data_IF_823896235816
#
_entry.id   IF_823896235816
#
_cell.length_a   1.000
_cell.length_b   1.000
_cell.length_c   1.000
_cell.angle_alpha   90.00
_cell.angle_beta   90.00
_cell.angle_gamma   90.00
#
_symmetry.space_group_name_H-M   'P 1'
#
loop_
_entity.id
_entity.type
_entity.pdbx_description
1 polymer ?
#
# COMPACT_ATOMS: atom_id res chain seq x y z
N UNK A 1 33.62 -9.16 5.51
CA UNK A 1 32.62 -10.31 5.04
C UNK A 1 31.17 -9.78 5.26
N UNK A 2 30.47 -10.09 7.00
CA UNK A 2 29.41 -9.35 6.94
C UNK A 2 28.56 -8.47 6.51
N UNK A 3 29.69 -7.04 6.33
CA UNK A 3 29.22 -6.12 6.22
C UNK A 3 28.77 -5.79 4.32
N UNK A 4 28.88 -6.71 3.72
CA UNK A 4 28.76 -6.81 2.11
C UNK A 4 27.74 -7.17 2.24
N UNK A 5 27.30 -8.28 2.71
CA UNK A 5 26.00 -9.59 2.54
C UNK A 5 24.69 -8.66 3.33
N UNK A 6 25.06 -7.98 4.74
CA UNK A 6 24.29 -7.13 5.20
C UNK A 6 23.90 -5.76 3.81
N UNK A 7 24.61 -4.80 3.20
CA UNK A 7 24.43 -4.18 2.39
C UNK A 7 23.81 -4.39 1.25
N UNK A 8 23.79 -5.38 1.16
CA UNK A 8 22.96 -6.76 0.17
C UNK A 8 21.39 -6.45 0.09
N UNK A 9 21.46 -7.40 0.98
CA UNK A 9 20.40 -7.54 1.89
C UNK A 9 19.37 -6.03 2.02
N UNK A 10 19.82 -5.76 2.63
CA UNK A 10 19.01 -4.02 2.89
C UNK A 10 18.86 -3.49 2.00
N UNK A 11 19.43 -3.33 0.28
CA UNK A 11 19.05 -3.22 -0.83
C UNK A 11 17.92 -3.81 -1.49
N UNK A 12 17.75 -5.24 -1.03
CA UNK A 12 16.64 -5.63 -1.63
C UNK A 12 15.59 -5.44 -0.76
N UNK A 13 15.56 -5.00 0.63
CA UNK A 13 14.47 -4.96 1.56
C UNK A 13 14.01 -2.99 0.49
N UNK A 14 14.78 -2.61 0.70
CA UNK A 14 14.13 -1.46 0.15
C UNK A 14 13.38 -1.23 -1.20
N UNK A 15 14.27 -1.94 -2.00
CA UNK A 15 13.31 -2.18 -3.50
C UNK A 15 11.77 -2.67 -3.05
N UNK A 16 11.89 -3.88 -1.88
CA UNK A 16 10.54 -4.59 -1.81
C UNK A 16 9.93 -3.49 -1.42
N UNK A 17 10.28 -3.06 -0.81
CA UNK A 17 9.07 -1.27 0.08
C UNK A 17 8.72 -0.21 -0.60
N UNK A 18 9.24 -0.33 -1.52
CA UNK A 18 9.27 0.69 -2.92
C UNK A 18 8.09 -0.17 -3.72
N UNK A 19 8.68 -1.63 -4.41
CA UNK A 19 7.31 -1.74 -4.98
C UNK A 19 6.18 -3.16 -4.37
N UNK A 20 6.45 -2.62 -3.09
CA UNK A 20 4.97 -2.84 -2.32
C UNK A 20 4.10 -1.71 -2.51
N UNK A 21 4.42 -0.82 -2.06
CA UNK A 21 3.93 0.65 -2.11
C UNK A 21 3.53 0.87 -3.45
N UNK A 22 4.36 0.73 -4.47
CA UNK A 22 3.76 1.31 -5.65
C UNK A 22 2.57 0.05 -6.05
N UNK A 23 2.62 -1.44 -5.65
CA UNK A 23 1.73 -2.44 -6.34
C UNK A 23 0.50 -2.03 -5.29
N UNK A 24 0.14 -1.81 -4.23
CA UNK A 24 -0.73 -1.19 -3.76
C UNK A 24 -1.38 -0.18 -4.05
N UNK A 25 -0.62 1.30 -4.65
CA UNK A 25 -1.16 2.24 -5.85
C UNK A 25 -1.94 1.74 -7.08
N UNK A 26 -1.07 1.86 -7.69
CA UNK A 26 -1.19 1.04 -8.64
C UNK A 26 -2.34 0.00 -8.93
N UNK A 27 -2.73 -0.82 -8.03
CA UNK A 27 -3.90 -1.78 -7.89
C UNK A 27 -5.10 -1.68 -6.94
N UNK A 28 -4.84 -0.65 -5.76
CA UNK A 28 -5.84 0.34 -5.68
C UNK A 28 -6.21 1.30 -6.59
N UNK A 29 -6.01 2.26 -7.02
CA UNK A 29 -6.36 3.09 -7.79
C UNK A 29 -6.50 2.38 -9.48
N UNK A 30 -6.01 1.86 -9.84
CA UNK A 30 -6.43 0.47 -10.77
C UNK A 30 -8.04 -0.09 -10.58
N UNK A 31 -7.68 -0.57 -9.53
CA UNK A 31 -8.89 -1.40 -8.74
C UNK A 31 -10.26 0.03 -9.02
N UNK A 32 -10.23 0.40 -8.33
CA UNK A 32 -11.59 1.56 -8.49
C UNK A 32 -11.72 2.33 -9.78
N UNK A 33 -10.68 2.56 -10.84
CA UNK A 33 -10.97 3.08 -12.19
C UNK A 33 -11.39 1.85 -12.95
N UNK A 34 -10.99 0.83 -12.54
CA UNK A 34 -11.90 -0.63 -13.45
C UNK A 34 -12.98 -1.23 -13.00
N UNK A 35 -13.23 -0.88 -11.77
CA UNK A 35 -13.74 -1.48 -10.93
C UNK A 35 -15.61 -0.75 -11.17
N UNK A 36 -15.24 0.54 -10.83
CA UNK A 36 -16.46 1.78 -10.70
C UNK A 36 -16.98 1.24 -12.04
N UNK A 37 -17.07 1.43 -13.37
CA UNK A 37 -17.89 0.88 -14.32
C UNK A 37 -18.15 -0.28 -14.30
N UNK A 38 -17.11 -1.47 -14.00
CA UNK A 38 -17.92 -2.71 -13.69
C UNK A 38 -18.60 -3.43 -12.97
N UNK A 39 -18.55 -2.23 -11.73
CA UNK A 39 -19.56 -2.63 -10.44
C UNK A 39 -21.06 -2.09 -10.74
N UNK A 40 -21.21 -1.05 -11.65
CA UNK A 40 -22.22 -0.30 -12.06
C UNK A 40 -23.04 -0.96 -13.38
N UNK A 41 -22.18 -2.37 -13.92
CA UNK A 41 -22.62 -3.05 -15.07
C UNK A 41 -23.18 -4.48 -14.06
N UNK A 42 -22.52 -4.65 -13.16
CA UNK A 42 -22.68 -5.98 -12.35
C UNK A 42 -24.08 -5.78 -11.27
N UNK A 43 -23.80 -4.61 -11.11
CA UNK A 43 -25.46 -4.17 -10.54
C UNK A 43 -26.55 -4.38 -10.47
N UNK A 44 -26.45 -4.74 -12.14
CA UNK A 44 -27.52 -5.02 -12.54
C UNK A 44 -27.96 -6.27 -13.07
N UNK A 45 -26.92 -7.14 -12.49
CA UNK A 45 -27.04 -8.78 -12.44
C UNK A 45 -26.34 -9.50 -11.37
N UNK A 46 -25.98 -9.06 -10.58
CA UNK A 46 -25.47 -9.57 -8.85
C UNK A 46 -26.28 -9.14 -8.37
N UNK A 47 -27.20 -9.97 -6.87
CA UNK A 47 -27.53 -10.00 -6.02
C UNK A 47 -26.69 -8.74 -5.24
N UNK A 48 -26.93 -7.88 -4.72
CA UNK A 48 -26.17 -6.43 -4.05
C UNK A 48 -25.99 -6.96 -2.63
N UNK A 49 -26.53 -8.12 -2.10
CA UNK A 49 -26.00 -8.66 -0.87
C UNK A 49 -24.98 -9.23 -0.90
N UNK A 50 -24.80 -9.61 -1.69
CA UNK A 50 -22.80 -10.65 -1.85
C UNK A 50 -21.85 -9.60 -1.88
N UNK A 51 -21.96 -8.39 -2.74
CA UNK A 51 -20.98 -7.76 -2.48
C UNK A 51 -20.19 -7.31 -1.73
N UNK A 52 -20.64 -6.86 -0.57
CA UNK A 52 -19.72 -6.38 0.60
C UNK A 52 -18.91 -7.90 1.14
N UNK A 53 -19.12 -9.25 0.83
CA UNK A 53 -17.95 -9.99 1.32
C UNK A 53 -17.18 -10.35 0.16
N UNK A 54 -16.81 -9.96 -0.57
CA UNK A 54 -15.95 -9.53 -2.19
C UNK A 54 -15.75 -8.35 -1.86
N UNK A 55 -15.79 -7.12 -1.36
CA UNK A 55 -15.35 -6.22 -1.39
C UNK A 55 -14.33 -5.97 -0.37
N UNK A 56 -14.83 -5.94 0.81
CA UNK A 56 -14.29 -6.25 2.24
C UNK A 56 -12.67 -6.63 2.36
N UNK A 57 -12.58 -8.17 1.89
CA UNK A 57 -11.08 -9.09 1.96
C UNK A 57 -10.45 -8.21 0.89
N UNK A 58 -10.64 -8.20 0.10
CA UNK A 58 -9.65 -7.22 -1.07
C UNK A 58 -9.57 -6.28 -0.93
N UNK A 59 -10.25 -5.28 -0.19
CA UNK A 59 -9.61 -3.66 0.71
C UNK A 59 -8.75 -4.25 1.82
N UNK A 60 -9.25 -5.00 2.81
CA UNK A 60 -8.43 -5.94 3.76
C UNK A 60 -6.99 -6.07 3.45
N UNK A 61 -6.64 -6.77 2.42
CA UNK A 61 -5.42 -7.41 2.06
C UNK A 61 -4.47 -5.99 1.95
N UNK A 62 -4.91 -5.23 0.99
CA UNK A 62 -4.30 -3.39 0.41
C UNK A 62 -4.11 -3.32 1.16
N UNK A 63 -4.59 -2.84 2.46
CA UNK A 63 -4.30 -2.58 3.23
C UNK A 63 -3.55 -2.62 4.14
N UNK A 64 -3.19 -3.77 4.25
CA UNK A 64 -1.88 -4.58 4.79
C UNK A 64 -0.58 -4.50 4.06
N UNK A 65 -0.83 -4.43 2.56
CA UNK A 65 0.10 -4.07 1.71
C UNK A 65 0.92 -2.47 2.14
N UNK A 66 -0.34 -1.50 2.25
CA UNK A 66 0.53 -0.34 2.17
C UNK A 66 0.96 0.11 3.88
N UNK A 67 0.59 -0.52 4.93
CA UNK A 67 1.23 -0.60 5.76
C UNK A 67 2.09 -1.20 6.34
N UNK A 68 2.87 -2.21 5.28
CA UNK A 68 4.12 -3.14 5.22
C UNK A 68 4.90 -1.87 4.40
N UNK A 69 4.60 -1.23 3.23
CA UNK A 69 5.51 -0.52 2.89
C UNK A 69 5.88 0.37 3.64
N UNK A 70 4.91 0.91 4.43
CA UNK A 70 5.01 1.93 5.20
C UNK A 70 6.08 1.71 6.09
N UNK A 71 5.85 0.37 6.82
CA UNK A 71 6.93 -0.03 7.91
C UNK A 71 8.16 -0.40 7.84
N UNK A 72 8.51 -0.56 6.48
CA UNK A 72 9.57 -1.58 5.59
C UNK A 72 10.40 -0.26 5.33
N UNK A 73 10.00 1.23 5.00
CA UNK A 73 10.88 2.10 4.51
C UNK A 73 10.73 3.00 5.90
N UNK A 74 10.28 2.95 6.93
CA UNK A 74 10.62 3.56 7.97
C UNK A 74 11.65 2.78 8.55
N UNK A 75 11.09 1.28 8.79
CA UNK A 75 12.79 0.48 9.43
C UNK A 75 13.95 1.12 8.88
N UNK A 76 13.92 1.34 7.68
CA UNK A 76 15.23 1.34 6.47
C UNK A 76 16.04 2.92 7.19
N UNK A 77 14.50 3.77 7.14
CA UNK A 77 15.29 5.24 7.15
C UNK A 77 15.46 5.44 8.75
N UNK A 78 15.00 4.53 9.91
CA UNK A 78 15.95 4.60 11.27
C UNK A 78 17.36 3.85 10.94
N UNK A 79 17.42 3.30 10.26
CA UNK A 79 18.59 2.43 10.14
C UNK A 79 19.85 3.62 9.72
N UNK A 80 19.19 4.65 8.20
CA UNK A 80 20.16 5.18 7.82
C UNK A 80 20.22 6.61 9.04
N UNK A 81 19.49 6.83 9.39
CA UNK A 81 19.35 7.75 10.74
C UNK A 81 20.37 7.46 11.99
N UNK A 82 21.04 6.03 12.07
CA UNK A 82 21.76 6.11 12.88
C UNK A 82 23.29 5.61 12.40
N UNK A 83 23.20 5.75 11.01
CA UNK A 83 24.19 5.44 10.48
C UNK A 83 24.65 4.17 10.34
N UNK A 84 23.63 3.19 10.46
CA UNK A 84 24.07 2.00 10.52
C UNK A 84 24.57 1.48 8.44
N UNK A 85 23.57 2.53 7.72
CA UNK A 85 23.72 1.99 6.64
C UNK A 85 24.43 3.70 5.02
N UNK A 86 24.49 3.21 4.31
CA UNK A 86 24.68 4.43 3.19
C UNK A 86 23.52 4.94 2.70
N UNK A 87 23.70 6.20 2.62
CA UNK A 87 22.64 6.94 2.02
C UNK A 87 21.98 6.46 0.52
N UNK A 88 22.35 5.91 -0.13
CA UNK A 88 22.29 5.30 -1.40
C UNK A 88 20.87 4.22 -1.15
N UNK A 89 19.77 4.63 -1.53
CA UNK A 89 18.21 3.97 -0.79
C UNK A 89 17.56 4.94 -0.97
N UNK A 90 17.98 5.78 0.04
CA UNK A 90 17.17 6.63 0.91
C UNK A 90 15.56 7.34 0.33
N UNK A 91 15.89 7.84 -1.01
CA UNK A 91 14.81 8.31 -1.98
C UNK A 91 13.77 7.21 -2.04
N UNK A 92 14.21 6.09 -2.02
CA UNK A 92 12.81 4.91 -2.20
C UNK A 92 12.47 4.45 -1.04
N UNK A 93 12.75 4.85 0.25
CA UNK A 93 12.07 4.51 0.97
C UNK A 93 11.64 5.55 1.48
N UNK A 94 11.73 6.64 1.61
CA UNK A 94 10.90 7.74 1.78
C UNK A 94 10.02 7.44 0.44
N UNK A 95 10.23 7.20 -0.56
CA UNK A 95 9.05 7.10 -1.24
C UNK A 95 7.85 6.13 -1.26
N UNK A 96 8.54 4.80 -0.91
CA UNK A 96 7.86 4.12 0.05
C UNK A 96 6.60 4.24 0.86
N UNK A 97 6.91 5.30 1.67
CA UNK A 97 6.59 5.25 3.22
C UNK A 97 5.99 6.49 2.84
N UNK A 98 6.02 7.40 1.81
CA UNK A 98 4.66 8.42 1.41
C UNK A 98 3.99 7.63 0.67
N UNK A 99 4.21 6.90 -0.67
CA UNK A 99 2.85 6.27 -1.30
C UNK A 99 2.15 5.74 -0.19
N UNK A 100 2.27 4.67 0.45
CA UNK A 100 1.91 4.01 1.52
C UNK A 100 1.06 4.45 2.61
N UNK A 101 1.42 5.11 2.73
CA UNK A 101 0.98 6.75 3.46
C UNK A 101 -0.29 7.51 3.13
N UNK A 102 0.15 7.79 1.78
CA UNK A 102 -0.93 8.56 0.73
C UNK A 102 -2.21 7.58 0.65
N UNK A 103 -2.13 6.27 0.56
CA UNK A 103 -2.50 5.00 0.05
C UNK A 103 -3.85 4.69 1.57
N UNK A 104 -2.91 4.35 2.60
CA UNK A 104 -3.95 4.65 3.58
C UNK A 104 -4.87 6.02 3.74
N UNK A 105 -4.46 7.46 4.15
CA UNK A 105 -5.62 8.27 3.92
C UNK A 105 -6.48 8.40 3.22
N UNK A 106 -6.57 8.03 1.65
CA UNK A 106 -7.55 7.53 0.81
C UNK A 106 -8.68 6.95 1.28
N UNK A 107 -8.38 5.52 1.52
CA UNK A 107 -8.82 4.78 2.16
C UNK A 107 -9.39 5.15 3.35
N UNK A 108 -8.99 5.42 4.59
CA UNK A 108 -9.72 5.87 5.16
C UNK A 108 -10.77 7.20 5.20
N UNK A 109 -10.60 8.27 4.40
CA UNK A 109 -11.27 9.28 3.77
C UNK A 109 -12.86 8.17 3.40
N UNK A 110 -12.43 7.19 2.51
CA UNK A 110 -13.33 6.68 2.09
C UNK A 110 -14.19 5.69 2.63
N UNK A 111 -13.49 5.17 3.79
CA UNK A 111 -14.57 4.88 4.79
C UNK A 111 -14.97 5.73 5.51
N UNK A 112 -14.69 6.84 5.66
CA UNK A 112 -15.30 7.53 6.50
C UNK A 112 -16.46 8.15 5.70
N UNK A 113 -16.46 8.57 4.72
CA UNK A 113 -17.28 8.85 3.54
C UNK A 113 -18.75 7.59 3.26
N UNK A 114 -18.08 6.63 3.75
CA UNK A 114 -19.54 5.24 3.65
C UNK A 114 -19.73 5.46 5.18
N UNK A 115 -19.27 5.54 6.16
CA UNK A 115 -19.96 5.74 7.38
C UNK A 115 -20.63 6.86 7.88
N UNK A 116 -20.10 7.65 7.27
CA UNK A 116 -21.13 9.51 7.54
C UNK A 116 -22.56 9.55 6.77
N UNK A 117 -22.37 8.97 4.89
CA UNK A 117 -23.70 9.15 4.35
C UNK A 117 -24.74 8.04 5.03
N UNK A 118 -25.44 8.65 5.51
CA UNK A 118 -26.98 7.67 6.08
C UNK A 118 -27.51 6.64 4.68
N UNK A 119 -28.00 6.01 4.56
CA UNK A 119 -28.02 5.02 4.07
C UNK A 119 -29.74 5.23 4.10
#
# INVERSE_FOLDING_TARGET
>A
MDDEINLQKYRKLSVAALITGILAICVGVGYNFLWFPISNLMRVYIDTSMMPFIILPVLGVFFCFAIAAVVCGGIDLNRIKKGIYNSKGRGFDITGVVLGGLFILIVLFFLLGELLMPH
#
